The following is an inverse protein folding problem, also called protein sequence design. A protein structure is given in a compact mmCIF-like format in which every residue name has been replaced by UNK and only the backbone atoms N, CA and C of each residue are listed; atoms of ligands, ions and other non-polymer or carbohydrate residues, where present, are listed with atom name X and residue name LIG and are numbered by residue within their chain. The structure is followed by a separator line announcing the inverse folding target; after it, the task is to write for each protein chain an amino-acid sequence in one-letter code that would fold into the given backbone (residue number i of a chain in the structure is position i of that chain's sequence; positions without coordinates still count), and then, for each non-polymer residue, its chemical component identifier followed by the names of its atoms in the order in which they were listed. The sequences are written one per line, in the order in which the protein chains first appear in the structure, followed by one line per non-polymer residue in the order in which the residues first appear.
data_IF_280407756105
#
_entry.id   IF_280407756105
#
_cell.length_a   1.000
_cell.length_b   1.000
_cell.length_c   1.000
_cell.angle_alpha   90.00
_cell.angle_beta   90.00
_cell.angle_gamma   90.00
#
_symmetry.space_group_name_H-M   'P 1'
#
loop_
_entity.id
_entity.type
_entity.pdbx_description
1 polymer ?
#
# COMPACT_ATOMS: atom_id res chain seq x y z
N UNK A 1 -67.19 -17.46 -39.45
CA UNK A 1 -66.21 -16.25 -40.21
C UNK A 1 -64.64 -16.51 -39.80
N UNK A 2 -63.73 -16.93 -40.64
CA UNK A 2 -62.44 -17.57 -40.87
C UNK A 2 -61.50 -16.56 -40.53
N UNK A 3 -60.34 -16.59 -39.86
CA UNK A 3 -59.22 -16.18 -40.43
C UNK A 3 -58.36 -16.00 -38.72
N UNK A 4 -57.56 -17.42 -38.46
CA UNK A 4 -56.02 -17.33 -38.98
C UNK A 4 -55.34 -16.16 -38.79
N UNK A 5 -54.23 -15.65 -38.44
CA UNK A 5 -52.97 -15.35 -38.77
C UNK A 5 -51.77 -15.53 -37.67
N UNK A 6 -51.20 -16.47 -38.16
CA UNK A 6 -49.66 -16.84 -37.06
C UNK A 6 -48.43 -15.67 -37.65
N UNK A 7 -48.16 -15.06 -36.77
CA UNK A 7 -46.59 -14.93 -36.85
C UNK A 7 -45.91 -14.92 -35.42
N UNK A 8 -44.99 -15.88 -35.85
CA UNK A 8 -44.32 -15.90 -34.60
C UNK A 8 -42.86 -15.02 -35.18
N UNK A 9 -42.20 -14.38 -34.10
CA UNK A 9 -40.72 -14.02 -33.99
C UNK A 9 -40.01 -13.46 -32.36
N UNK A 10 -39.79 -14.49 -31.99
CA UNK A 10 -38.66 -15.32 -32.60
C UNK A 10 -37.32 -14.31 -32.40
N UNK A 11 -37.21 -13.52 -31.29
CA UNK A 11 -36.31 -12.91 -30.39
C UNK A 11 -35.06 -13.93 -29.96
N UNK A 12 -34.50 -14.88 -30.40
CA UNK A 12 -33.24 -15.48 -29.42
C UNK A 12 -32.39 -14.57 -29.49
N UNK A 13 -32.27 -13.70 -28.31
CA UNK A 13 -31.32 -12.60 -27.43
C UNK A 13 -30.29 -13.85 -27.39
N UNK A 14 -29.32 -13.35 -28.38
CA UNK A 14 -27.68 -14.35 -28.07
C UNK A 14 -26.95 -13.22 -27.05
N UNK A 15 -27.27 -13.68 -25.89
CA UNK A 15 -26.22 -13.66 -24.74
C UNK A 15 -24.93 -14.09 -25.34
N UNK A 16 -24.34 -13.23 -26.36
CA UNK A 16 -22.60 -13.36 -26.17
C UNK A 16 -22.10 -13.44 -24.71
N UNK A 17 -21.21 -14.18 -24.16
CA UNK A 17 -20.67 -14.74 -23.29
C UNK A 17 -19.74 -13.61 -22.96
N UNK A 18 -19.60 -12.17 -22.96
CA UNK A 18 -17.93 -12.01 -22.09
C UNK A 18 -17.28 -12.51 -21.27
N UNK A 19 -17.03 -13.29 -21.63
CA UNK A 19 -15.55 -14.65 -20.73
C UNK A 19 -14.55 -13.36 -21.33
N UNK A 20 -14.58 -12.46 -20.03
CA UNK A 20 -12.99 -11.55 -20.12
C UNK A 20 -12.29 -13.03 -19.71
N UNK A 21 -11.45 -13.38 -20.59
CA UNK A 21 -10.14 -13.82 -20.69
C UNK A 21 -9.51 -12.64 -19.63
N UNK A 22 -8.93 -12.60 -18.32
CA UNK A 22 -8.31 -11.79 -17.30
C UNK A 22 -7.16 -13.11 -17.60
N UNK A 23 -6.35 -12.22 -18.22
CA UNK A 23 -4.73 -13.11 -17.70
C UNK A 23 -4.34 -14.01 -16.71
N UNK A 24 -3.28 -14.69 -16.73
CA UNK A 24 -3.35 -15.29 -15.05
C UNK A 24 -3.04 -14.33 -14.50
N UNK A 25 -3.91 -14.13 -13.49
CA UNK A 25 -3.48 -13.39 -12.14
C UNK A 25 -2.24 -13.59 -11.96
N UNK A 26 -1.24 -12.87 -11.86
CA UNK A 26 -0.67 -12.64 -10.89
C UNK A 26 -0.64 -12.86 -9.58
N UNK A 27 -0.41 -14.17 -9.31
CA UNK A 27 -0.91 -14.54 -7.97
C UNK A 27 -1.01 -13.18 -7.08
N UNK A 28 -1.30 -12.69 -6.13
CA UNK A 28 -1.06 -11.17 -5.45
C UNK A 28 0.51 -11.55 -5.21
N UNK A 29 1.66 -10.70 -4.42
CA UNK A 29 2.44 -11.09 -3.89
C UNK A 29 2.12 -11.51 -2.66
N UNK A 30 1.08 -11.38 -1.67
CA UNK A 30 0.37 -11.34 -0.48
C UNK A 30 -0.09 -13.00 -0.76
N UNK A 31 -0.80 -13.16 -1.90
CA UNK A 31 -0.69 -14.78 -2.11
C UNK A 31 0.13 -16.25 -2.06
N UNK A 32 1.65 -15.32 -3.22
CA UNK A 32 2.21 -16.21 -3.01
C UNK A 32 3.09 -16.23 -1.32
N UNK A 33 2.97 -15.38 -0.51
CA UNK A 33 3.72 -15.15 1.04
C UNK A 33 2.29 -15.63 1.83
N UNK A 34 0.74 -16.01 1.66
CA UNK A 34 0.51 -16.18 2.08
C UNK A 34 0.52 -18.33 2.10
N UNK A 35 1.04 -18.53 0.91
CA UNK A 35 1.40 -20.03 0.77
C UNK A 35 2.48 -20.82 0.90
N UNK A 36 3.14 -19.79 1.79
CA UNK A 36 4.43 -20.19 2.12
C UNK A 36 4.21 -21.39 3.64
N UNK A 37 5.43 -22.56 3.50
CA UNK A 37 5.47 -23.67 4.56
C UNK A 37 5.48 -23.13 5.92
N UNK A 38 5.99 -22.24 5.98
CA UNK A 38 7.02 -21.84 7.69
C UNK A 38 6.04 -20.78 8.17
N UNK A 39 6.28 -20.57 9.26
CA UNK A 39 5.76 -19.60 10.16
C UNK A 39 6.38 -18.67 10.95
N UNK A 40 7.62 -19.41 11.06
CA UNK A 40 8.70 -18.58 11.77
C UNK A 40 10.01 -18.37 10.94
N UNK A 41 10.19 -17.04 11.12
CA UNK A 41 11.48 -16.74 10.12
C UNK A 41 12.52 -15.74 11.01
N UNK A 42 13.83 -15.60 10.61
CA UNK A 42 14.02 -14.93 10.52
C UNK A 42 14.81 -13.52 9.42
N UNK A 43 15.09 -12.75 9.68
CA UNK A 43 15.59 -11.48 8.11
C UNK A 43 16.25 -10.47 8.64
N UNK A 44 16.90 -10.06 7.72
CA UNK A 44 17.63 -8.91 8.00
C UNK A 44 16.53 -7.51 7.45
N UNK A 45 16.74 -6.39 8.36
CA UNK A 45 15.32 -5.46 7.86
C UNK A 45 16.21 -3.92 7.69
N UNK A 46 16.57 -3.61 7.00
CA UNK A 46 17.07 -2.23 7.03
C UNK A 46 16.03 -0.85 7.10
N UNK A 47 16.01 -0.43 7.94
CA UNK A 47 14.79 0.95 7.57
C UNK A 47 15.61 2.43 7.75
N UNK A 48 15.85 3.47 7.10
CA UNK A 48 15.99 4.06 6.70
C UNK A 48 17.99 3.74 6.45
N UNK A 49 18.88 4.30 8.00
CA UNK A 49 20.08 4.07 8.33
C UNK A 49 20.34 2.84 9.23
N UNK A 50 19.62 2.35 9.83
CA UNK A 50 19.65 1.70 10.94
C UNK A 50 19.08 -0.23 10.28
N UNK A 51 19.81 -1.34 10.42
CA UNK A 51 20.00 -2.79 10.01
C UNK A 51 19.53 -3.35 11.04
N UNK A 52 18.42 -3.91 11.20
CA UNK A 52 18.16 -4.99 12.36
C UNK A 52 18.05 -6.27 11.88
N UNK A 53 18.30 -7.19 12.85
CA UNK A 53 18.16 -8.81 12.65
C UNK A 53 16.69 -8.75 13.18
N UNK A 54 15.25 -9.18 12.62
CA UNK A 54 14.40 -9.83 13.45
C UNK A 54 13.88 -10.96 13.19
N UNK A 55 13.25 -11.61 14.19
CA UNK A 55 13.05 -12.59 14.54
C UNK A 55 11.61 -12.71 14.85
N UNK A 56 10.74 -13.67 13.77
CA UNK A 56 9.20 -13.29 14.07
C UNK A 56 8.69 -14.77 13.94
N UNK A 57 7.84 -15.05 14.93
CA UNK A 57 7.04 -16.52 15.41
C UNK A 57 5.61 -16.16 15.12
N UNK A 58 4.93 -17.06 14.00
CA UNK A 58 3.29 -17.06 13.79
C UNK A 58 2.54 -15.54 13.71
N UNK A 59 3.57 -14.99 12.83
CA UNK A 59 3.37 -13.74 12.36
C UNK A 59 3.94 -12.31 12.93
N UNK A 60 4.31 -12.22 14.42
CA UNK A 60 4.68 -11.60 15.74
C UNK A 60 6.27 -11.37 15.75
N UNK A 61 6.65 -10.22 15.90
CA UNK A 61 8.08 -10.26 15.93
C UNK A 61 8.60 -10.54 17.23
N UNK A 62 9.38 -11.45 17.64
CA UNK A 62 9.63 -11.47 18.91
C UNK A 62 11.27 -11.24 19.84
N UNK A 63 11.79 -11.18 18.49
CA UNK A 63 13.33 -10.18 18.86
C UNK A 63 13.62 -9.29 17.64
N UNK A 64 14.50 -8.02 18.62
CA UNK A 64 14.56 -7.59 17.54
C UNK A 64 16.27 -7.15 17.72
N UNK A 65 17.26 -7.31 16.89
CA UNK A 65 18.69 -6.89 17.26
C UNK A 65 19.31 -5.76 16.20
N UNK A 66 19.79 -4.58 16.50
CA UNK A 66 19.78 -4.29 17.55
C UNK A 66 18.67 -3.61 18.19
N UNK A 67 18.30 -3.53 19.74
CA UNK A 67 16.62 -2.57 19.65
C UNK A 67 17.30 -1.33 19.87
N UNK A 68 18.19 -0.73 19.77
CA UNK A 68 18.27 0.66 19.63
C UNK A 68 17.77 1.65 18.30
N UNK A 69 17.46 1.08 17.06
CA UNK A 69 16.61 1.73 15.81
C UNK A 69 15.82 2.52 16.65
N UNK A 70 15.74 3.79 15.98
CA UNK A 70 14.42 4.66 16.28
C UNK A 70 13.62 3.95 15.91
N UNK A 71 13.31 3.40 14.59
CA UNK A 71 11.92 2.94 13.91
C UNK A 71 11.93 1.53 14.08
N UNK A 72 10.36 1.12 14.42
CA UNK A 72 9.88 -0.37 15.18
C UNK A 72 10.16 -0.95 14.02
N UNK A 73 10.45 -2.27 14.21
CA UNK A 73 10.87 -3.40 13.92
C UNK A 73 9.43 -4.06 13.57
N UNK A 74 9.42 -4.68 12.03
CA UNK A 74 8.38 -5.09 11.44
C UNK A 74 8.07 -6.38 11.34
N UNK A 75 7.65 -7.11 11.50
CA UNK A 75 6.83 -8.51 10.36
C UNK A 75 6.71 -7.97 8.73
N UNK A 76 6.60 -9.67 8.16
CA UNK A 76 6.67 -9.15 6.82
C UNK A 76 5.08 -9.21 6.42
N UNK A 77 4.34 -9.25 7.40
CA UNK A 77 3.06 -9.06 7.67
C UNK A 77 2.51 -7.43 7.76
N UNK A 78 3.07 -7.24 8.29
CA UNK A 78 3.15 -5.62 9.07
C UNK A 78 3.56 -4.52 7.84
N UNK A 79 4.99 -5.12 7.14
CA UNK A 79 5.52 -4.58 5.73
C UNK A 79 4.15 -4.53 4.73
N UNK A 80 3.21 -5.80 4.66
CA UNK A 80 2.23 -5.13 3.71
C UNK A 80 1.05 -4.34 4.19
N UNK A 81 1.03 -4.55 5.55
CA UNK A 81 0.21 -3.59 5.99
C UNK A 81 0.52 -2.03 5.80
N UNK A 82 1.99 -2.09 5.55
CA UNK A 82 2.42 -0.24 5.20
C UNK A 82 1.93 -0.29 3.70
N UNK A 83 2.20 -1.53 2.82
CA UNK A 83 2.06 -0.94 1.64
C UNK A 83 0.61 -0.85 0.85
N UNK A 84 -0.26 -1.04 2.14
CA UNK A 84 -1.64 -1.40 1.80
C UNK A 84 -2.15 -0.10 2.31
N UNK A 85 -1.66 1.15 2.53
CA UNK A 85 -1.37 2.69 3.37
C UNK A 85 -1.38 3.49 2.13
N UNK A 86 -0.83 3.24 0.62
CA UNK A 86 -0.80 4.01 -0.68
C UNK A 86 -2.14 4.88 -0.77
N UNK A 87 -1.86 6.26 -0.90
CA UNK A 87 -2.71 6.87 -1.13
C UNK A 87 -3.52 7.53 0.29
N UNK A 88 -3.33 6.87 1.49
CA UNK A 88 -3.79 7.19 2.68
C UNK A 88 -3.35 8.48 3.20
N UNK A 89 -4.51 9.26 3.86
CA UNK A 89 -4.29 10.34 4.53
C UNK A 89 -3.14 9.85 5.67
N UNK A 90 -1.68 10.75 5.87
CA UNK A 90 -0.90 10.69 7.25
C UNK A 90 -0.83 11.12 8.08
N UNK A 91 0.02 12.39 8.08
CA UNK A 91 -0.27 13.58 9.13
C UNK A 91 -1.11 14.58 8.61
N UNK A 92 -2.36 14.55 9.41
CA UNK A 92 -3.41 15.48 8.90
C UNK A 92 -3.05 16.64 9.57
N UNK A 93 -2.67 17.15 10.64
CA UNK A 93 -2.02 18.29 11.15
C UNK A 93 -0.79 17.98 12.05
N UNK A 94 -0.09 19.13 11.76
CA UNK A 94 1.07 19.20 12.92
C UNK A 94 1.69 20.34 13.11
N UNK A 95 1.36 20.18 14.17
CA UNK A 95 1.94 21.32 15.81
C UNK A 95 1.37 22.36 14.72
N UNK A 96 -0.07 22.26 15.13
CA UNK A 96 -0.76 23.55 15.21
C UNK A 96 -1.00 23.77 13.82
N UNK A 97 -0.79 23.71 12.77
CA UNK A 97 -1.52 24.09 11.49
C UNK A 97 -1.49 22.56 10.99
N UNK A 98 -3.24 22.99 10.51
CA UNK A 98 -3.75 21.90 9.75
C UNK A 98 -4.01 22.10 8.12
N UNK A 99 -3.95 22.85 7.64
CA UNK A 99 -3.44 23.62 6.08
C UNK A 99 -3.21 23.22 5.28
N UNK A 100 -2.08 21.57 5.33
CA UNK A 100 -1.55 20.65 4.80
C UNK A 100 -1.84 19.54 5.65
N UNK A 101 -1.77 18.27 4.91
CA UNK A 101 -2.16 16.91 5.05
C UNK A 101 -0.39 15.96 4.17
N UNK A 102 0.08 15.36 5.07
CA UNK A 102 0.59 13.87 4.01
C UNK A 102 0.12 12.88 3.51
N UNK A 103 -0.21 12.97 2.35
CA UNK A 103 -0.58 11.99 1.44
C UNK A 103 0.75 11.00 1.10
N UNK A 104 0.61 9.31 1.88
CA UNK A 104 1.43 8.35 1.46
C UNK A 104 1.88 8.21 -0.53
N UNK A 105 2.77 7.82 -1.03
CA UNK A 105 3.10 7.32 -1.95
C UNK A 105 3.58 6.49 -1.81
N UNK A 106 3.64 4.87 -2.07
CA UNK A 106 4.01 3.55 -1.46
C UNK A 106 4.36 3.47 -2.99
N UNK A 107 5.70 2.32 -3.19
CA UNK A 107 5.96 1.27 -4.21
C UNK A 107 6.91 0.36 -3.49
N UNK A 108 6.73 -0.77 -3.93
CA UNK A 108 6.96 -1.89 -3.50
C UNK A 108 7.57 -2.80 -4.54
N UNK A 109 8.58 -3.55 -4.44
CA UNK A 109 9.34 -4.35 -5.01
C UNK A 109 8.99 -5.99 -4.34
N UNK A 110 8.92 -7.19 -4.93
CA UNK A 110 8.74 -8.08 -4.08
C UNK A 110 9.41 -9.25 -4.41
N UNK A 111 9.68 -10.23 -3.37
CA UNK A 111 10.23 -11.44 -3.83
C UNK A 111 9.50 -12.30 -4.73
N UNK A 112 10.23 -12.66 -5.97
CA UNK A 112 9.97 -13.67 -7.20
C UNK A 112 8.96 -14.82 -6.44
N UNK A 113 9.54 -15.56 -5.86
CA UNK A 113 9.28 -17.23 -5.68
C UNK A 113 7.99 -16.74 -4.36
N UNK A 114 8.82 -16.13 -3.65
CA UNK A 114 7.62 -16.09 -1.88
C UNK A 114 6.74 -14.89 -1.98
N UNK A 115 6.99 -14.20 -2.47
CA UNK A 115 5.91 -12.89 -2.65
C UNK A 115 6.12 -11.68 -1.29
N UNK A 116 6.89 -12.20 -0.62
CA UNK A 116 7.39 -10.86 0.75
C UNK A 116 7.72 -9.74 -0.30
N UNK A 117 7.78 -8.79 0.77
CA UNK A 117 8.41 -7.21 0.25
C UNK A 117 10.02 -7.03 0.49
N UNK A 118 10.55 -7.39 -0.83
CA UNK A 118 11.79 -6.80 -0.66
C UNK A 118 12.27 -5.58 -0.66
N UNK A 119 11.98 -4.31 -1.10
CA UNK A 119 12.37 -2.89 -1.00
C UNK A 119 10.85 -2.42 -1.21
N UNK A 120 10.85 -1.47 -0.08
CA UNK A 120 9.77 -0.31 -0.49
C UNK A 120 10.04 0.77 -0.06
N UNK A 121 9.64 2.08 -1.19
CA UNK A 121 9.81 3.40 -1.28
C UNK A 121 8.80 3.94 -0.58
N UNK A 122 8.54 4.85 0.32
CA UNK A 122 7.42 5.82 0.96
C UNK A 122 8.14 7.06 0.41
N UNK A 123 6.86 7.55 -0.20
CA UNK A 123 7.37 9.33 -0.28
C UNK A 123 6.26 9.80 0.37
N UNK A 124 6.29 11.31 0.86
CA UNK A 124 4.99 11.74 1.35
C UNK A 124 5.14 13.11 0.81
N UNK A 125 3.72 13.55 -0.33
CA UNK A 125 3.36 14.55 -0.81
C UNK A 125 2.18 15.46 0.34
N UNK A 126 3.07 16.61 0.36
CA UNK A 126 1.84 17.61 1.28
C UNK A 126 1.13 17.92 0.25
N UNK A 127 -0.33 17.80 0.63
CA UNK A 127 -1.33 18.61 0.08
C UNK A 127 -2.14 19.24 0.48
N UNK A 128 -2.91 20.34 0.12
CA UNK A 128 -3.75 21.03 0.95
C UNK A 128 -4.84 20.53 1.25
N UNK A 129 -5.26 20.34 2.97
CA UNK A 129 -6.52 20.54 3.35
C UNK A 129 -7.66 21.39 3.13
N UNK A 130 -7.97 21.63 2.27
CA UNK A 130 -8.82 22.40 2.15
C UNK A 130 -10.82 23.00 2.77
N UNK A 131 -10.65 20.78 3.53
CA UNK A 131 -11.39 21.43 4.81
C UNK A 131 -11.60 22.05 5.62
N UNK A 132 -9.90 22.11 5.78
CA UNK A 132 -9.83 23.08 7.31
C UNK A 132 -9.75 24.59 7.08
N UNK A 133 -10.21 25.15 8.12
CA UNK A 133 -9.99 26.90 7.95
C UNK A 133 -8.76 27.26 7.98
N UNK A 134 -7.27 26.72 8.28
CA UNK A 134 -6.26 27.06 8.06
C UNK A 134 -5.94 27.07 6.86
N UNK A 135 -6.00 26.43 6.27
CA UNK A 135 -5.68 26.02 4.72
C UNK A 135 -6.26 27.51 3.86
N UNK A 136 -7.82 27.79 4.16
CA UNK A 136 -7.81 28.69 3.44
C UNK A 136 -7.66 30.41 3.93
N UNK A 137 -7.12 30.78 5.59
CA UNK A 137 -6.42 31.40 6.21
C UNK A 137 -5.04 31.43 5.02
N UNK A 138 -4.16 30.26 5.32
CA UNK A 138 -3.10 30.47 4.40
C UNK A 138 -3.24 31.01 3.05
N UNK A 139 -4.23 30.49 2.32
CA UNK A 139 -4.31 30.68 0.55
C UNK A 139 -4.59 32.11 0.50
N UNK A 140 -5.36 32.57 1.87
CA UNK A 140 -5.95 34.19 1.79
C UNK A 140 -4.40 35.34 1.80
N UNK A 141 -3.63 34.61 3.10
CA UNK A 141 -2.47 35.26 3.58
C UNK A 141 -1.59 35.45 2.66
N UNK A 142 -1.29 33.92 1.88
CA UNK A 142 -0.06 33.86 0.93
C UNK A 142 -0.22 34.36 -0.41
N UNK A 143 -2.17 34.55 -0.82
CA UNK A 143 -2.52 34.94 -1.98
C UNK A 143 -1.98 34.03 -3.42
N UNK A 144 -1.72 32.54 -2.60
CA UNK A 144 -1.55 31.38 -4.06
C UNK A 144 -2.41 30.25 -3.09
N UNK A 145 -2.25 29.71 -4.19
CA UNK A 145 -2.97 28.06 -4.28
C UNK A 145 -1.86 27.00 -3.85
N UNK A 146 -0.36 27.33 -3.89
CA UNK A 146 0.87 26.46 -3.20
C UNK A 146 1.20 26.85 -2.43
N UNK A 147 -0.11 26.31 -1.18
CA UNK A 147 -0.06 26.58 0.74
C UNK A 147 1.02 25.38 0.90
N UNK A 148 1.07 24.88 0.42
CA UNK A 148 1.82 22.98 0.95
C UNK A 148 2.98 23.32 0.02
N UNK A 149 4.03 23.49 0.66
CA UNK A 149 6.07 23.94 -0.03
C UNK A 149 6.78 23.11 0.93
N UNK A 150 6.48 21.94 1.03
CA UNK A 150 7.53 21.17 2.29
C UNK A 150 8.46 20.12 1.49
N UNK A 151 10.06 20.14 1.83
CA UNK A 151 10.94 19.66 1.29
C UNK A 151 10.15 17.99 1.54
N UNK A 152 10.14 17.47 0.03
CA UNK A 152 9.96 15.92 -0.20
C UNK A 152 10.47 14.88 0.43
N UNK A 153 10.46 14.53 1.60
CA UNK A 153 11.29 13.24 1.70
C UNK A 153 11.15 11.78 0.97
N UNK A 154 11.55 11.24 0.87
CA UNK A 154 12.24 9.40 0.43
C UNK A 154 12.51 9.31 1.56
N UNK A 155 11.19 7.68 2.08
CA UNK A 155 11.95 7.04 2.90
C UNK A 155 12.31 5.03 2.46
N UNK A 156 13.21 4.77 2.24
CA UNK A 156 13.52 3.23 2.11
C UNK A 156 13.68 2.18 3.40
N UNK A 157 13.25 1.36 2.97
CA UNK A 157 13.07 -0.25 3.92
C UNK A 157 12.96 -1.13 2.93
N UNK A 158 13.91 -1.76 2.78
CA UNK A 158 14.44 -3.28 2.59
C UNK A 158 14.81 -4.16 3.78
N UNK A 159 14.23 -5.42 2.71
CA UNK A 159 14.17 -6.61 3.17
C UNK A 159 15.54 -7.45 2.65
N UNK A 160 17.01 -7.24 3.23
CA UNK A 160 17.91 -7.77 2.77
C UNK A 160 18.06 -8.99 2.43
N UNK A 161 17.98 -9.64 3.56
CA UNK A 161 17.35 -11.73 3.27
C UNK A 161 16.29 -12.33 4.72
N UNK A 162 15.98 -13.27 4.13
CA UNK A 162 15.01 -13.93 4.93
C UNK A 162 15.50 -15.30 5.03
N UNK A 163 15.50 -15.94 6.26
CA UNK A 163 15.64 -17.11 6.68
C UNK A 163 14.39 -18.05 7.30
N UNK A 164 14.12 -18.95 6.59
CA UNK A 164 12.82 -19.77 7.60
C UNK A 164 13.59 -20.10 8.75
N UNK A 165 12.63 -20.56 9.67
CA UNK A 165 13.09 -20.99 11.39
C UNK A 165 12.51 -21.97 11.34
#
# INVERSE_FOLDING_TARGET
MTRRWRVILGMAAVLAGLVACAGPADDAPRDRWAARTFASYEMTLVDLRCRMQVSVEGARVVRTVPHTCPQPSRSIDELFALIERDGSIGIACAHGDCACHDVYHIDARHHPTLGYPLHITLRLTPTPNWWHPDAWRRALTRRTLAICNYVEGAKQIVVESLTPR
#
